data_IF_741821846078
#
_entry.id   IF_741821846078
#
_cell.length_a   1.000
_cell.length_b   1.000
_cell.length_c   1.000
_cell.angle_alpha   90.00
_cell.angle_beta   90.00
_cell.angle_gamma   90.00
#
_symmetry.space_group_name_H-M   'P 1'
#
loop_
_entity.id
_entity.type
_entity.pdbx_description
1 polymer ?
#
# COMPACT_ATOMS: atom_id res chain seq x y z
N UNK A 1 59.64 2.76 -46.14
CA UNK A 1 58.97 2.17 -45.02
C UNK A 1 58.32 2.75 -44.17
N UNK A 2 56.55 3.14 -44.41
CA UNK A 2 55.93 3.41 -43.82
C UNK A 2 54.16 3.40 -44.75
N UNK A 3 54.14 2.86 -45.43
CA UNK A 3 52.75 2.04 -46.15
C UNK A 3 52.74 1.04 -46.04
N UNK A 4 53.14 0.05 -46.39
CA UNK A 4 52.45 -1.53 -46.34
C UNK A 4 52.50 -2.19 -44.97
N UNK A 5 52.28 -1.46 -43.68
CA UNK A 5 52.56 -2.08 -42.18
C UNK A 5 50.81 -1.50 -41.97
N UNK A 6 50.12 -0.17 -42.79
CA UNK A 6 48.96 0.02 -42.01
C UNK A 6 48.12 -0.94 -43.28
N UNK A 7 48.32 -1.21 -44.29
CA UNK A 7 47.07 -1.93 -45.33
C UNK A 7 46.73 -3.80 -44.22
N UNK A 8 47.83 -3.90 -43.52
CA UNK A 8 47.55 -5.49 -43.49
C UNK A 8 46.92 -5.24 -42.17
N UNK A 9 46.63 -4.53 -41.46
CA UNK A 9 45.72 -4.38 -40.32
C UNK A 9 44.63 -3.95 -40.51
N UNK A 10 44.63 -2.78 -41.62
CA UNK A 10 43.31 -2.58 -41.70
C UNK A 10 42.50 -3.69 -42.79
N UNK A 11 42.75 -4.85 -43.47
CA UNK A 11 42.20 -6.38 -43.55
C UNK A 11 41.97 -6.88 -42.62
N UNK A 12 42.53 -7.40 -41.70
CA UNK A 12 42.30 -8.24 -40.14
C UNK A 12 41.35 -7.57 -39.50
N UNK A 13 41.14 -6.06 -39.41
CA UNK A 13 39.94 -5.33 -38.77
C UNK A 13 38.68 -5.26 -39.87
N UNK A 14 38.72 -5.48 -40.94
CA UNK A 14 37.61 -5.49 -41.71
C UNK A 14 37.15 -7.16 -41.69
N UNK A 15 37.64 -8.01 -41.99
CA UNK A 15 37.64 -9.11 -41.59
C UNK A 15 36.81 -9.94 -40.42
N UNK A 16 37.20 -9.10 -39.38
CA UNK A 16 36.41 -9.65 -37.75
C UNK A 16 35.23 -9.19 -37.89
N UNK A 17 34.76 -7.91 -38.78
CA UNK A 17 33.77 -7.07 -38.60
C UNK A 17 32.43 -8.23 -39.37
N UNK A 18 33.12 -8.48 -40.62
CA UNK A 18 32.11 -9.15 -41.78
C UNK A 18 31.98 -10.48 -40.72
N UNK A 19 32.77 -10.65 -40.26
CA UNK A 19 32.43 -12.45 -38.90
C UNK A 19 31.46 -12.18 -38.51
N UNK A 20 31.63 -11.49 -37.71
CA UNK A 20 30.56 -10.79 -36.39
C UNK A 20 29.33 -10.57 -37.02
N UNK A 21 29.00 -9.73 -38.16
CA UNK A 21 27.61 -9.29 -38.83
C UNK A 21 27.42 -10.57 -39.73
N UNK A 22 27.60 -11.77 -39.98
CA UNK A 22 27.46 -13.07 -40.09
C UNK A 22 27.04 -13.71 -39.17
N UNK A 23 27.53 -13.91 -37.99
CA UNK A 23 26.82 -14.58 -36.92
C UNK A 23 26.08 -14.04 -36.18
N UNK A 24 25.51 -12.37 -36.14
CA UNK A 24 24.33 -12.11 -35.70
C UNK A 24 23.20 -11.79 -36.49
N UNK A 25 24.03 -12.27 -37.72
CA UNK A 25 22.33 -12.59 -38.87
C UNK A 25 22.10 -13.70 -38.52
N UNK A 26 22.79 -15.02 -38.70
CA UNK A 26 22.27 -16.39 -38.28
C UNK A 26 21.59 -16.56 -37.07
N UNK A 27 21.91 -15.81 -35.58
CA UNK A 27 21.12 -15.88 -34.92
C UNK A 27 19.74 -15.38 -35.10
N UNK A 28 19.73 -14.08 -35.86
CA UNK A 28 18.15 -13.70 -36.30
C UNK A 28 17.48 -13.98 -36.94
N UNK A 29 18.05 -15.22 -37.95
CA UNK A 29 17.24 -16.25 -39.07
C UNK A 29 16.81 -17.29 -38.43
N UNK A 30 17.30 -18.02 -37.28
CA UNK A 30 16.58 -18.71 -36.94
C UNK A 30 15.45 -18.83 -35.97
N UNK A 31 15.00 -18.02 -35.56
CA UNK A 31 13.71 -17.26 -34.92
C UNK A 31 12.50 -17.01 -35.79
N UNK A 32 12.83 -16.60 -37.31
CA UNK A 32 11.90 -16.61 -38.29
C UNK A 32 11.66 -17.46 -39.16
N UNK A 33 10.42 -18.04 -39.07
CA UNK A 33 9.44 -18.83 -39.73
C UNK A 33 9.44 -19.99 -40.82
N UNK A 34 8.32 -21.29 -40.36
CA UNK A 34 7.75 -21.59 -41.05
C UNK A 34 6.28 -21.81 -40.50
N UNK A 35 5.18 -21.42 -40.24
CA UNK A 35 4.76 -21.65 -41.97
C UNK A 35 3.34 -22.10 -41.66
N UNK A 36 2.01 -21.37 -41.40
CA UNK A 36 0.56 -21.72 -41.89
C UNK A 36 -0.35 -21.10 -41.07
N UNK A 37 -0.73 -20.12 -41.75
CA UNK A 37 -2.22 -20.14 -41.50
C UNK A 37 -3.13 -19.57 -40.87
N UNK A 38 -3.40 -18.70 -39.68
CA UNK A 38 -4.48 -18.09 -38.49
C UNK A 38 -4.29 -17.16 -37.91
N UNK A 39 -4.78 -16.05 -38.08
CA UNK A 39 -4.27 -14.67 -37.25
C UNK A 39 -5.25 -15.20 -35.78
N UNK A 40 -4.02 -14.76 -34.67
CA UNK A 40 -4.24 -14.96 -33.42
C UNK A 40 -2.90 -14.55 -32.76
N UNK A 41 -1.61 -13.79 -32.71
CA UNK A 41 -1.07 -13.92 -31.89
C UNK A 41 -1.40 -13.78 -30.30
N UNK A 42 -1.22 -15.33 -29.90
CA UNK A 42 -1.13 -15.57 -28.27
C UNK A 42 0.13 -15.64 -27.91
N UNK A 43 0.67 -14.19 -27.36
CA UNK A 43 1.66 -13.96 -26.84
C UNK A 43 1.88 -15.17 -25.72
N UNK A 44 3.11 -15.78 -26.10
CA UNK A 44 3.95 -17.07 -25.80
C UNK A 44 3.89 -16.60 -24.07
N UNK A 45 3.03 -16.95 -23.46
CA UNK A 45 2.91 -16.43 -21.97
C UNK A 45 4.36 -17.34 -21.12
N UNK A 46 4.49 -17.19 -19.90
CA UNK A 46 5.25 -17.56 -19.12
C UNK A 46 4.58 -19.09 -18.52
N UNK A 47 5.40 -20.47 -18.77
CA UNK A 47 4.76 -21.29 -18.16
C UNK A 47 4.51 -21.57 -16.60
N UNK A 48 5.10 -20.20 -16.09
CA UNK A 48 4.95 -19.96 -14.63
C UNK A 48 3.23 -19.35 -14.22
N UNK A 49 3.06 -18.68 -15.19
CA UNK A 49 1.67 -17.55 -15.70
C UNK A 49 0.24 -19.26 -16.32
N UNK A 50 0.57 -19.95 -16.00
CA UNK A 50 -0.62 -20.73 -16.99
C UNK A 50 -1.79 -21.51 -15.81
N UNK A 51 -1.10 -21.30 -14.48
CA UNK A 51 -1.64 -21.05 -13.19
C UNK A 51 -1.79 -19.74 -12.58
N UNK A 52 -2.83 -18.83 -13.03
CA UNK A 52 -2.76 -17.83 -11.23
C UNK A 52 -2.93 -18.52 -9.99
N UNK A 53 -1.94 -18.06 -9.45
CA UNK A 53 -2.08 -18.08 -7.64
C UNK A 53 -2.34 -17.07 -6.93
N UNK A 54 -3.47 -16.20 -7.47
CA UNK A 54 -3.74 -14.64 -6.44
C UNK A 54 -4.13 -15.31 -5.34
N UNK A 55 -5.53 -16.84 -5.54
CA UNK A 55 -5.99 -17.65 -4.33
C UNK A 55 -5.15 -17.26 -2.81
N UNK A 56 -3.28 -18.03 -3.08
CA UNK A 56 -2.64 -17.87 -2.53
C UNK A 56 -2.50 -16.69 -1.57
N UNK A 57 -1.93 -15.59 -2.28
CA UNK A 57 -2.06 -14.35 -1.77
C UNK A 57 -3.29 -13.67 -0.63
N UNK A 58 -4.85 -13.57 -1.28
CA UNK A 58 -5.66 -13.33 -0.85
C UNK A 58 -5.93 -14.46 0.78
N UNK A 59 -5.86 -15.57 0.11
CA UNK A 59 -5.72 -16.45 1.26
C UNK A 59 -4.61 -16.40 2.68
N UNK A 60 -3.76 -16.25 2.14
CA UNK A 60 -3.02 -15.60 3.38
C UNK A 60 -3.32 -14.43 4.55
N UNK A 61 -3.69 -13.37 3.93
CA UNK A 61 -4.39 -12.29 4.14
C UNK A 61 -5.46 -12.43 5.32
N UNK A 62 -6.17 -13.73 4.92
CA UNK A 62 -7.56 -13.65 5.83
C UNK A 62 -7.22 -14.97 6.65
N UNK A 63 -5.96 -15.70 6.40
CA UNK A 63 -5.70 -16.36 7.63
C UNK A 63 -5.16 -15.71 8.64
N UNK A 64 -4.44 -15.18 8.23
CA UNK A 64 -3.33 -13.87 9.57
C UNK A 64 -4.39 -13.20 9.61
N UNK A 65 -5.72 -12.83 9.65
CA UNK A 65 -6.86 -11.86 10.18
C UNK A 65 -7.16 -13.13 11.01
N UNK A 66 -7.93 -14.12 10.71
CA UNK A 66 -8.55 -15.20 11.32
C UNK A 66 -7.67 -15.86 12.69
N UNK A 67 -6.81 -16.02 12.64
CA UNK A 67 -5.61 -16.15 13.57
C UNK A 67 -5.29 -15.51 14.13
N UNK A 68 -4.90 -13.75 14.09
CA UNK A 68 -4.94 -12.98 15.25
C UNK A 68 -6.43 -12.58 16.14
N UNK A 69 -7.61 -12.94 15.14
CA UNK A 69 -8.66 -12.74 15.47
C UNK A 69 -8.92 -14.06 16.89
N UNK A 70 -8.60 -15.46 16.53
CA UNK A 70 -8.38 -16.37 17.26
C UNK A 70 -7.59 -16.11 18.28
N UNK A 71 -6.42 -15.53 18.23
CA UNK A 71 -5.14 -15.48 19.36
C UNK A 71 -6.13 -14.56 20.63
N UNK A 72 -6.52 -13.42 20.12
CA UNK A 72 -7.45 -12.39 21.01
C UNK A 72 -8.82 -13.13 21.62
N UNK A 73 -9.34 -13.79 21.22
CA UNK A 73 -10.40 -14.54 21.29
C UNK A 73 -10.23 -15.62 22.13
N UNK A 74 -9.37 -16.54 22.07
CA UNK A 74 -8.37 -17.31 23.19
C UNK A 74 -8.19 -16.39 24.43
N UNK A 75 -7.54 -15.58 24.29
CA UNK A 75 -6.83 -14.93 25.59
C UNK A 75 -7.85 -14.22 26.16
N UNK A 76 -9.25 -13.62 25.16
CA UNK A 76 -9.98 -13.20 26.21
C UNK A 76 -11.03 -14.38 27.28
N UNK A 77 -10.82 -15.50 26.81
CA UNK A 77 -11.68 -16.69 27.18
C UNK A 77 -10.77 -17.17 28.02
N UNK A 78 -9.53 -17.23 28.07
CA UNK A 78 -8.48 -17.80 29.38
C UNK A 78 -8.63 -17.05 30.24
N UNK A 79 -8.32 -15.15 30.05
CA UNK A 79 -8.61 -14.11 31.04
C UNK A 79 -9.94 -14.67 31.54
N UNK A 80 -11.31 -14.63 30.93
CA UNK A 80 -12.23 -15.05 31.49
C UNK A 80 -12.56 -16.02 32.37
N UNK A 81 -11.94 -17.64 31.87
CA UNK A 81 -11.69 -18.51 32.85
C UNK A 81 -11.11 -18.71 34.00
N UNK A 82 -9.35 -18.08 34.08
CA UNK A 82 -8.92 -18.00 35.67
C UNK A 82 -9.75 -16.87 36.20
N UNK A 83 -10.40 -15.78 35.67
CA UNK A 83 -11.12 -14.71 36.66
C UNK A 83 -12.36 -15.58 37.10
N UNK A 84 -13.56 -16.54 36.58
CA UNK A 84 -14.13 -17.53 37.41
C UNK A 84 -13.64 -18.40 38.26
N UNK A 85 -12.83 -18.90 38.05
CA UNK A 85 -12.15 -19.76 38.86
C UNK A 85 -11.79 -19.59 40.23
N UNK A 86 -11.36 -18.00 40.43
CA UNK A 86 -11.34 -17.59 41.51
C UNK A 86 -12.34 -16.93 43.22
N UNK A 87 -13.66 -17.36 42.14
CA UNK A 87 -14.59 -16.83 42.83
C UNK A 87 -14.94 -18.71 43.41
N UNK A 88 -14.41 -19.51 43.59
CA UNK A 88 -14.99 -20.74 43.95
C UNK A 88 -14.04 -21.28 45.12
N UNK A 89 -13.36 -20.46 46.00
CA UNK A 89 -12.21 -20.95 46.84
C UNK A 89 -12.51 -21.01 48.16
N UNK A 90 -12.54 -21.35 49.28
CA UNK A 90 -13.15 -21.05 50.32
C UNK A 90 -11.32 -20.82 51.25
N UNK A 91 -11.90 -20.06 52.88
CA UNK A 91 -10.51 -19.35 53.68
C UNK A 91 -9.35 -20.47 53.93
N UNK A 92 -9.68 -21.62 53.40
CA UNK A 92 -8.60 -22.93 53.93
C UNK A 92 -7.70 -23.73 53.36
N UNK A 93 -7.52 -23.73 52.05
CA UNK A 93 -7.43 -25.13 51.09
C UNK A 93 -5.57 -24.78 50.91
N UNK A 94 -4.85 -26.25 50.94
CA UNK A 94 -3.59 -25.96 50.83
C UNK A 94 -3.28 -25.65 49.45
N UNK A 95 -4.27 -25.50 48.50
CA UNK A 95 -4.28 -25.21 47.32
C UNK A 95 -3.35 -23.58 47.03
N UNK A 96 -3.82 -22.59 48.13
CA UNK A 96 -4.00 -21.38 48.45
C UNK A 96 -2.46 -20.94 47.96
N UNK A 97 -1.31 -22.02 48.43
CA UNK A 97 0.29 -21.67 47.96
C UNK A 97 1.12 -21.84 46.69
N UNK A 98 0.46 -23.41 45.80
CA UNK A 98 0.37 -23.16 44.90
C UNK A 98 -0.42 -21.95 43.98
N UNK A 99 -1.46 -21.40 44.47
CA UNK A 99 -2.04 -20.05 43.43
C UNK A 99 -1.39 -18.69 44.05
N UNK A 100 -0.59 -18.64 45.24
CA UNK A 100 0.14 -17.37 45.62
C UNK A 100 1.18 -17.39 44.81
N UNK A 101 1.76 -18.23 44.44
CA UNK A 101 3.20 -18.62 43.47
C UNK A 101 2.51 -18.63 42.24
N UNK A 102 1.38 -18.78 41.47
CA UNK A 102 1.13 -18.92 40.12
C UNK A 102 0.21 -16.98 40.30
N UNK A 103 -0.14 -16.98 41.14
CA UNK A 103 -0.27 -14.86 41.19
C UNK A 103 0.86 -14.60 41.13
N UNK A 104 2.04 -14.76 41.76
CA UNK A 104 3.59 -13.82 42.14
C UNK A 104 3.71 -13.95 40.11
N UNK A 105 3.30 -14.87 39.33
CA UNK A 105 3.92 -15.20 37.95
C UNK A 105 2.86 -14.71 37.24
N UNK A 106 1.39 -14.47 37.50
CA UNK A 106 0.93 -13.87 36.96
C UNK A 106 0.76 -12.19 36.75
N UNK A 107 1.25 -12.00 38.01
CA UNK A 107 1.73 -10.16 38.45
C UNK A 107 2.86 -10.34 37.86
N UNK A 108 3.95 -10.65 37.96
CA UNK A 108 4.84 -10.34 36.48
C UNK A 108 4.82 -10.32 35.63
N UNK A 109 3.98 -11.42 34.81
CA UNK A 109 3.63 -11.12 33.75
C UNK A 109 2.86 -9.89 33.24
N UNK A 110 2.34 -9.55 34.32
CA UNK A 110 0.98 -8.44 34.16
C UNK A 110 2.21 -7.38 34.63
N UNK A 111 3.16 -7.47 34.96
CA UNK A 111 3.81 -5.71 35.03
C UNK A 111 4.70 -5.75 33.93
N UNK A 112 5.04 -6.58 33.53
CA UNK A 112 6.06 -6.44 32.03
C UNK A 112 4.92 -5.83 30.76
N UNK A 113 3.35 -6.54 30.59
CA UNK A 113 2.91 -6.36 29.62
C UNK A 113 2.32 -4.84 30.21
N UNK A 114 2.32 -4.48 31.19
CA UNK A 114 1.40 -2.81 31.27
C UNK A 114 2.73 -2.34 31.24
N UNK A 115 3.99 -2.31 31.61
CA UNK A 115 5.62 -1.42 31.12
C UNK A 115 5.61 -1.36 29.48
N UNK A 116 4.97 -2.53 29.19
CA UNK A 116 5.37 -2.98 27.19
C UNK A 116 4.08 -1.87 26.74
N UNK A 117 2.92 -1.65 27.48
CA UNK A 117 1.99 -1.16 26.91
C UNK A 117 2.19 0.56 27.02
N UNK A 118 2.94 0.79 28.21
CA UNK A 118 2.94 2.14 28.40
C UNK A 118 3.97 2.62 27.68
N UNK A 119 5.05 2.07 27.40
CA UNK A 119 6.05 2.30 26.56
C UNK A 119 5.83 2.16 25.02
N UNK A 120 4.89 1.43 24.70
CA UNK A 120 4.01 1.33 23.19
C UNK A 120 3.25 2.91 23.00
N UNK A 121 2.61 3.00 24.36
CA UNK A 121 1.89 4.05 24.34
C UNK A 121 2.18 5.16 24.26
N UNK A 122 3.66 5.31 24.70
CA UNK A 122 4.51 6.20 24.58
C UNK A 122 4.95 6.92 23.15
N UNK A 123 5.54 5.77 22.43
CA UNK A 123 5.79 5.92 21.61
C UNK A 123 4.49 5.99 20.27
N UNK A 124 3.51 5.96 20.45
CA UNK A 124 2.60 6.28 19.43
C UNK A 124 2.52 8.00 19.85
N UNK A 125 2.53 8.38 21.10
CA UNK A 125 2.03 9.56 21.22
C UNK A 125 2.82 10.60 20.86
N UNK A 126 3.61 9.99 20.66
CA UNK A 126 5.09 10.88 20.12
C UNK A 126 5.60 12.12 21.32
N UNK A 127 5.13 11.92 22.46
CA UNK A 127 5.75 12.90 23.48
C UNK A 127 7.14 13.07 23.15
N UNK A 128 7.74 11.73 23.06
CA UNK A 128 8.97 11.47 23.07
C UNK A 128 9.82 12.07 21.93
N UNK A 129 10.97 12.39 21.55
CA UNK A 129 11.86 12.62 20.37
C UNK A 129 11.86 10.95 19.93
N UNK A 130 12.27 10.14 20.36
CA UNK A 130 11.80 8.87 19.93
C UNK A 130 10.49 8.44 18.81
N UNK A 131 9.50 8.51 19.80
CA UNK A 131 8.19 8.62 19.09
C UNK A 131 8.14 9.58 18.01
N UNK A 132 8.75 11.03 17.84
CA UNK A 132 8.60 11.87 16.90
C UNK A 132 9.45 11.22 15.89
N UNK A 133 10.57 10.55 15.96
CA UNK A 133 11.40 9.92 14.61
C UNK A 133 10.33 9.00 13.93
N UNK A 134 9.87 8.40 14.69
CA UNK A 134 9.18 6.45 14.93
C UNK A 134 7.86 7.91 13.90
N UNK A 135 6.92 8.76 14.41
CA UNK A 135 5.95 8.91 13.48
C UNK A 135 6.46 9.37 12.32
N UNK A 136 7.15 10.68 12.12
CA UNK A 136 7.90 11.12 10.47
C UNK A 136 8.47 10.27 9.76
N UNK A 137 9.09 8.92 10.06
CA UNK A 137 9.33 8.12 9.57
C UNK A 137 8.27 6.99 8.92
N UNK A 138 7.46 6.62 9.95
CA UNK A 138 6.24 6.23 9.00
C UNK A 138 4.88 7.06 8.25
N UNK A 139 5.60 7.94 8.09
CA UNK A 139 5.19 8.94 7.43
C UNK A 139 5.88 9.00 5.79
N UNK A 140 7.00 9.50 6.11
CA UNK A 140 8.01 9.40 5.01
C UNK A 140 7.95 7.57 3.76
N UNK A 141 7.80 6.30 4.69
CA UNK A 141 7.99 5.00 4.71
C UNK A 141 6.51 5.16 3.58
N UNK A 142 5.38 6.02 4.41
CA UNK A 142 3.80 5.46 3.50
C UNK A 142 4.16 5.86 2.61
N UNK A 143 4.50 7.32 2.26
CA UNK A 143 4.63 7.87 1.24
C UNK A 143 5.61 7.20 0.03
N UNK A 144 6.75 6.47 0.34
CA UNK A 144 7.47 5.45 -0.31
C UNK A 144 7.01 4.19 -0.90
N UNK A 145 6.30 3.85 0.00
CA UNK A 145 5.59 2.32 -0.05
C UNK A 145 4.51 2.54 -1.37
N UNK A 146 3.63 3.86 -1.09
CA UNK A 146 2.97 4.08 -2.18
C UNK A 146 3.11 4.63 -3.36
N UNK A 147 4.93 5.02 -3.71
CA UNK A 147 5.37 5.59 -4.76
C UNK A 147 5.58 3.95 -5.35
N UNK A 148 6.33 3.55 -4.64
CA UNK A 148 6.84 2.37 -4.88
C UNK A 148 5.65 1.38 -5.85
N UNK A 149 4.07 1.32 -5.16
CA UNK A 149 3.02 0.84 -6.32
C UNK A 149 2.72 1.24 -7.16
N UNK A 150 2.83 2.46 -7.59
CA UNK A 150 2.56 3.46 -8.59
C UNK A 150 3.44 2.97 -9.69
N UNK A 151 4.68 2.66 -9.06
CA UNK A 151 6.16 2.25 -10.32
C UNK A 151 5.47 0.77 -10.71
N UNK A 152 5.80 -0.39 -9.49
CA UNK A 152 4.99 -1.39 -10.16
C UNK A 152 3.43 -1.57 -10.62
N UNK A 153 2.36 -1.27 -10.92
CA UNK A 153 1.34 -1.10 -11.04
C UNK A 153 1.22 -0.09 -12.25
N UNK A 154 2.59 0.78 -12.92
CA UNK A 154 2.96 1.25 -14.20
C UNK A 154 3.14 0.27 -15.20
N UNK A 155 4.03 -0.89 -14.70
CA UNK A 155 4.13 -1.87 -15.60
C UNK A 155 2.89 -3.14 -16.11
N UNK A 156 3.53 -3.70 -17.45
CA UNK A 156 1.96 -4.57 -17.89
C UNK A 156 1.67 -5.48 -17.08
N UNK A 157 0.52 -5.59 -16.87
CA UNK A 157 0.07 -7.35 -16.20
C UNK A 157 0.38 -7.09 -14.48
N UNK A 158 -0.79 -8.15 -13.82
CA UNK A 158 -1.15 -7.74 -12.66
C UNK A 158 0.16 -9.10 -11.76
N UNK A 159 0.40 -9.99 -12.26
CA UNK A 159 1.36 -10.99 -11.98
C UNK A 159 2.51 -10.77 -12.75
N UNK A 160 3.44 -11.17 -12.24
CA UNK A 160 4.66 -11.52 -12.59
C UNK A 160 5.78 -12.38 -12.06
N UNK A 161 6.31 -13.01 -12.73
CA UNK A 161 7.51 -14.99 -12.68
C UNK A 161 8.58 -14.22 -12.53
N UNK A 162 9.02 -13.51 -11.36
CA UNK A 162 10.56 -13.00 -11.26
C UNK A 162 11.10 -13.07 -10.09
N UNK A 163 12.21 -13.92 -10.20
CA UNK A 163 12.96 -14.53 -9.14
C UNK A 163 13.05 -13.13 -7.84
N UNK A 164 12.76 -13.41 -6.90
CA UNK A 164 13.14 -12.49 -5.84
C UNK A 164 14.58 -11.69 -6.00
N UNK A 165 15.65 -12.17 -6.38
CA UNK A 165 16.95 -11.72 -6.50
C UNK A 165 17.18 -10.59 -7.22
N UNK A 166 16.24 -10.76 -8.45
CA UNK A 166 17.06 -9.52 -9.39
C UNK A 166 15.87 -8.27 -9.52
N UNK A 167 14.78 -8.72 -8.89
CA UNK A 167 13.69 -7.42 -8.39
C UNK A 167 14.04 -6.82 -7.19
N UNK A 168 14.83 -5.51 -7.71
CA UNK A 168 15.28 -4.32 -6.51
C UNK A 168 14.18 -4.01 -6.13
N UNK A 169 12.84 -3.62 -7.10
CA UNK A 169 11.66 -2.91 -6.56
C UNK A 169 10.84 -3.98 -5.43
N UNK A 170 10.99 -5.45 -5.31
CA UNK A 170 10.32 -6.22 -4.21
C UNK A 170 11.22 -6.24 -3.21
N UNK A 171 12.77 -6.15 -3.39
CA UNK A 171 13.51 -6.06 -2.13
C UNK A 171 12.89 -4.87 -1.67
N UNK A 172 13.10 -3.53 -2.19
CA UNK A 172 12.62 -2.54 -0.91
C UNK A 172 11.21 -2.41 -0.68
N UNK A 173 10.24 -3.19 -1.14
CA UNK A 173 9.05 -3.30 -0.89
C UNK A 173 9.05 -4.42 0.34
N UNK A 174 10.03 -5.37 0.42
CA UNK A 174 9.76 -6.28 1.52
C UNK A 174 10.15 -5.65 3.19
N UNK A 175 11.45 -4.49 2.77
CA UNK A 175 12.05 -3.81 3.99
C UNK A 175 11.14 -3.14 4.39
N UNK A 176 10.00 -2.03 3.56
CA UNK A 176 8.92 -1.34 3.92
C UNK A 176 7.54 -2.36 4.98
N UNK A 177 7.75 -3.52 4.15
CA UNK A 177 7.16 -3.72 4.99
C UNK A 177 7.21 -4.62 6.04
N UNK A 178 8.22 -5.15 6.62
CA UNK A 178 8.59 -5.69 7.81
C UNK A 178 9.11 -4.29 8.83
N UNK A 179 9.48 -3.13 8.20
CA UNK A 179 9.39 -2.02 8.80
C UNK A 179 7.85 -1.95 9.50
N UNK A 180 6.69 -1.95 8.71
CA UNK A 180 5.41 -1.57 9.09
C UNK A 180 4.83 -2.61 9.75
N UNK A 181 5.28 -4.27 9.61
CA UNK A 181 5.20 -5.21 10.86
C UNK A 181 5.21 -5.19 11.80
N UNK A 182 6.95 -4.55 12.55
CA UNK A 182 6.91 -4.00 13.56
C UNK A 182 6.15 -3.01 14.30
N UNK A 183 5.46 -2.02 13.78
CA UNK A 183 4.67 -0.50 13.17
C UNK A 183 3.11 -1.45 13.77
N UNK A 184 2.65 -2.00 13.18
CA UNK A 184 1.78 -3.03 13.68
C UNK A 184 1.61 -3.50 14.76
N UNK A 185 2.65 -4.16 15.51
CA UNK A 185 2.41 -5.03 16.67
C UNK A 185 2.83 -3.76 17.67
N UNK A 186 3.56 -2.83 17.74
CA UNK A 186 3.70 -1.77 18.71
C UNK A 186 2.38 -1.19 19.07
N UNK A 187 1.26 -1.05 17.71
CA UNK A 187 -0.30 -0.22 17.83
C UNK A 187 -0.79 -1.37 18.40
N UNK A 188 -0.56 -2.94 18.14
CA UNK A 188 -0.94 -3.43 19.02
C UNK A 188 -1.08 -4.18 20.44
N UNK A 189 0.22 -4.05 20.61
CA UNK A 189 0.17 -3.76 22.40
C UNK A 189 -0.09 -2.61 22.64
N UNK A 190 -0.16 -1.07 22.49
CA UNK A 190 -0.43 -0.43 22.85
C UNK A 190 -1.78 0.13 22.87
N UNK A 191 -2.91 -1.07 21.86
CA UNK A 191 -4.28 -0.85 22.24
C UNK A 191 -4.99 -1.04 23.45
N UNK A 192 -6.01 -0.15 23.95
CA UNK A 192 -6.75 -0.70 25.22
C UNK A 192 -7.34 -1.85 24.53
N UNK A 193 -8.30 -2.00 23.59
CA UNK A 193 -9.23 -2.85 23.34
C UNK A 193 -8.75 -3.84 21.86
N UNK A 194 -8.11 -5.01 22.31
CA UNK A 194 -7.28 -5.50 20.90
C UNK A 194 -8.32 -6.01 20.08
N UNK A 195 -9.26 -6.61 20.10
CA UNK A 195 -10.40 -6.58 19.21
C UNK A 195 -10.63 -5.90 18.40
N UNK A 196 -11.35 -4.74 18.55
CA UNK A 196 -11.72 -3.42 18.50
C UNK A 196 -10.45 -2.66 17.25
N UNK A 197 -9.20 -2.89 17.76
CA UNK A 197 -7.83 -2.52 17.25
C UNK A 197 -7.69 -3.82 16.02
N UNK A 198 -7.90 -4.82 16.00
CA UNK A 198 -7.95 -5.67 14.66
C UNK A 198 -9.05 -5.44 13.79
N UNK A 199 -10.39 -4.90 14.28
CA UNK A 199 -11.51 -4.24 13.24
C UNK A 199 -11.38 -2.94 12.75
N UNK A 200 -10.36 -2.61 13.00
CA UNK A 200 -10.09 -1.15 12.86
C UNK A 200 -9.55 -0.94 10.90
N UNK A 201 -9.62 -0.05 10.43
CA UNK A 201 -9.48 0.38 8.53
C UNK A 201 -7.92 0.19 8.42
N UNK A 202 -7.47 0.83 9.90
CA UNK A 202 -6.17 0.78 9.12
C UNK A 202 -5.00 -0.74 9.57
N UNK A 203 -5.73 -1.24 10.54
CA UNK A 203 -5.31 -2.85 10.76
C UNK A 203 -5.79 -3.63 9.37
N UNK A 204 -6.78 -3.46 8.88
CA UNK A 204 -7.07 -3.93 7.51
C UNK A 204 -6.37 -3.73 6.06
N UNK A 205 -5.45 -2.54 6.25
CA UNK A 205 -4.58 -2.32 5.24
C UNK A 205 -3.12 -3.16 5.24
N UNK A 206 -3.34 -3.42 6.63
CA UNK A 206 -1.63 -4.07 7.04
C UNK A 206 -1.69 -5.58 6.79
N UNK A 207 -3.23 -5.65 7.16
CA UNK A 207 -3.66 -7.09 6.70
C UNK A 207 -3.29 -7.74 5.51
N UNK A 208 -3.73 -6.94 4.21
CA UNK A 208 -4.11 -7.09 3.27
C UNK A 208 -2.32 -6.83 2.29
N UNK A 209 -1.60 -5.65 3.25
CA UNK A 209 -0.24 -5.79 2.44
C UNK A 209 0.94 -6.28 2.98
N UNK A 210 0.98 -6.84 4.33
CA UNK A 210 2.18 -7.53 4.98
C UNK A 210 2.49 -8.86 4.71
N UNK A 211 1.41 -9.71 4.68
CA UNK A 211 1.20 -11.21 4.56
C UNK A 211 1.53 -11.23 3.13
N UNK A 212 0.89 -10.55 2.01
CA UNK A 212 1.00 -11.12 0.70
C UNK A 212 2.35 -10.86 0.35
N UNK A 213 3.24 -9.73 1.09
CA UNK A 213 4.69 -9.59 0.54
C UNK A 213 5.28 -10.61 0.95
N UNK A 214 5.29 -11.49 1.99
CA UNK A 214 6.23 -12.66 2.69
C UNK A 214 5.83 -14.07 1.71
N UNK A 215 4.81 -14.02 1.41
CA UNK A 215 4.42 -15.09 0.18
C UNK A 215 4.64 -15.12 -1.31
N UNK A 216 4.96 -13.73 -1.63
CA UNK A 216 5.66 -12.98 -2.75
C UNK A 216 6.74 -14.06 -2.71
N UNK A 217 7.62 -13.80 -1.83
CA UNK A 217 9.18 -14.62 -1.56
C UNK A 217 9.19 -15.91 -1.71
N UNK A 218 8.08 -16.77 -1.07
CA UNK A 218 7.78 -18.09 -0.76
C UNK A 218 7.42 -18.79 -2.39
N UNK A 219 6.31 -17.75 -2.76
CA UNK A 219 6.30 -18.51 -4.64
C UNK A 219 7.22 -18.02 -6.03
N UNK A 220 8.16 -17.08 -5.56
CA UNK A 220 9.14 -16.70 -6.44
C UNK A 220 8.10 -15.69 -8.08
N UNK A 221 7.05 -15.43 -7.04
CA UNK A 221 5.65 -15.02 -7.77
C UNK A 221 5.50 -13.24 -6.92
N UNK A 222 5.28 -11.87 -8.19
CA UNK A 222 5.05 -10.98 -7.41
C UNK A 222 3.67 -10.75 -8.35
N UNK A 223 2.83 -10.21 -7.35
CA UNK A 223 1.06 -10.18 -7.41
C UNK A 223 0.78 -8.66 -7.20
N UNK A 224 0.62 -7.80 -8.00
CA UNK A 224 0.16 -6.17 -7.82
C UNK A 224 -1.23 -6.55 -6.89
N UNK A 225 -2.03 -7.49 -6.50
CA UNK A 225 -3.30 -7.26 -5.80
C UNK A 225 -3.75 -6.13 -4.89
N UNK A 226 -3.91 -6.25 -3.75
CA UNK A 226 -4.39 -5.22 -3.12
C UNK A 226 -3.57 -4.00 -2.45
N UNK A 227 -2.32 -4.25 -3.06
CA UNK A 227 -0.91 -3.24 -2.60
C UNK A 227 -1.46 -1.99 -2.97
N UNK A 228 -2.88 -1.09 -3.92
CA UNK A 228 -3.34 0.02 -4.01
C UNK A 228 -3.65 0.44 -2.44
N UNK A 229 -4.54 -0.94 -1.54
CA UNK A 229 -4.75 0.00 -0.24
C UNK A 229 -3.96 0.24 0.68
N UNK A 230 -2.55 0.51 0.32
CA UNK A 230 -1.84 2.12 0.92
C UNK A 230 -2.16 2.95 0.94
N UNK A 231 -2.79 3.47 -0.50
CA UNK A 231 -3.31 4.48 -0.31
C UNK A 231 -4.18 4.96 0.65
N UNK A 232 -4.82 4.62 1.61
CA UNK A 232 -5.39 4.72 2.32
C UNK A 232 -4.99 5.23 3.46
N UNK A 233 -3.38 4.85 3.82
CA UNK A 233 -2.48 5.38 4.57
C UNK A 233 -2.83 6.60 4.62
N UNK A 234 -2.55 7.23 3.18
CA UNK A 234 -3.33 9.28 3.09
C UNK A 234 -3.95 9.59 4.25
N UNK A 235 -4.80 8.91 4.52
CA UNK A 235 -5.89 9.26 5.54
C UNK A 235 -5.19 9.68 6.83
N UNK A 236 -4.14 9.13 7.58
CA UNK A 236 -3.27 9.54 8.75
C UNK A 236 -2.36 10.75 8.35
N UNK A 237 -2.35 11.20 7.46
CA UNK A 237 -1.55 12.35 7.21
C UNK A 237 -1.65 13.22 8.30
N UNK A 238 -2.84 13.87 8.03
CA UNK A 238 -3.49 15.15 8.90
C UNK A 238 -3.03 15.05 10.24
N UNK A 239 -3.17 13.77 11.16
CA UNK A 239 -2.85 13.33 11.86
C UNK A 239 -1.43 13.44 12.34
N UNK A 240 -1.08 12.99 11.88
CA UNK A 240 1.04 13.40 11.83
C UNK A 240 1.17 14.72 11.96
N UNK A 241 0.63 15.55 10.58
CA UNK A 241 1.01 16.72 10.53
C UNK A 241 0.28 17.72 11.82
N UNK A 242 -0.60 16.91 12.50
CA UNK A 242 -1.30 17.97 13.65
C UNK A 242 -0.03 17.29 14.48
N UNK A 243 0.10 16.39 14.82
CA UNK A 243 1.20 15.84 15.57
C UNK A 243 2.50 16.68 15.90
N UNK A 244 2.95 17.21 14.60
CA UNK A 244 3.91 17.14 14.17
C UNK A 244 4.36 18.90 14.60
N UNK A 245 3.20 19.76 14.67
CA UNK A 245 2.89 20.67 15.01
C UNK A 245 3.01 21.87 13.70
N UNK A 246 3.15 20.66 12.53
CA UNK A 246 2.74 21.88 11.48
C UNK A 246 1.18 22.60 11.40
N UNK A 247 0.19 21.74 11.35
CA UNK A 247 -1.17 22.50 11.35
C UNK A 247 -1.73 23.02 12.62
N UNK A 248 -1.28 23.96 12.99
CA UNK A 248 -1.99 24.67 13.92
C UNK A 248 -2.95 25.10 14.50
N UNK A 249 -4.11 25.47 13.10
CA UNK A 249 -5.45 25.82 13.30
C UNK A 249 -6.67 24.78 12.83
N UNK A 250 -7.15 25.00 13.22
CA UNK A 250 -8.63 23.91 13.42
C UNK A 250 -9.40 23.81 12.14
N UNK A 251 -9.10 24.48 11.12
CA UNK A 251 -9.51 24.80 9.50
C UNK A 251 -8.98 24.82 8.94
N UNK A 252 -7.22 24.26 9.43
CA UNK A 252 -6.11 23.72 8.50
C UNK A 252 -6.29 22.72 8.24
N UNK A 253 -6.50 22.25 9.92
CA UNK A 253 -6.73 20.63 10.25
C UNK A 253 -7.86 19.94 8.97
N UNK A 254 -8.62 20.67 9.57
CA UNK A 254 -9.82 20.07 8.64
C UNK A 254 -10.06 19.59 7.25
N UNK A 255 -9.25 21.09 6.60
CA UNK A 255 -8.98 20.96 5.12
C UNK A 255 -8.17 20.17 4.72
N UNK A 256 -7.00 19.43 5.79
CA UNK A 256 -6.07 18.77 5.24
C UNK A 256 -6.51 17.07 5.48
N UNK A 257 -7.98 17.13 6.43
CA UNK A 257 -8.48 15.71 6.63
C UNK A 257 -9.05 15.41 5.25
N UNK A 258 -10.25 16.64 4.62
CA UNK A 258 -10.93 16.21 3.91
C UNK A 258 -9.99 16.30 2.35
N UNK A 259 -8.92 16.81 2.16
CA UNK A 259 -8.32 16.69 0.82
C UNK A 259 -7.94 15.39 1.13
N UNK A 260 -6.93 14.64 2.44
CA UNK A 260 -6.61 13.37 2.53
C UNK A 260 -7.29 12.58 2.40
N UNK A 261 -8.31 12.40 2.85
CA UNK A 261 -9.95 11.68 2.66
C UNK A 261 -10.35 11.30 1.12
N UNK A 262 -10.54 12.81 1.01
CA UNK A 262 -11.15 12.26 -0.67
C UNK A 262 -9.61 11.50 -1.73
N UNK A 263 -8.56 12.16 -1.60
CA UNK A 263 -7.15 11.82 -2.04
C UNK A 263 -7.24 10.42 -1.81
N UNK A 264 -7.01 10.11 -0.65
CA UNK A 264 -7.09 8.18 -1.06
C UNK A 264 -8.31 7.68 -0.64
N UNK A 265 -9.23 7.91 -0.63
CA UNK A 265 -10.73 7.12 -1.70
C UNK A 265 -10.60 7.08 -3.37
N UNK A 266 -9.88 8.17 -3.36
CA UNK A 266 -9.85 8.20 -5.60
C UNK A 266 -8.81 7.63 -5.65
N UNK A 267 -7.54 7.29 -5.33
CA UNK A 267 -6.47 6.45 -5.33
C UNK A 267 -6.78 4.69 -5.11
N UNK A 268 -7.73 4.40 -4.27
CA UNK A 268 -7.99 3.78 -4.21
C UNK A 268 -9.06 3.14 -4.68
N UNK A 269 -9.96 3.62 -5.07
CA UNK A 269 -10.92 2.82 -5.85
C UNK A 269 -10.22 2.72 -7.32
N UNK A 270 -9.32 4.00 -8.03
CA UNK A 270 -8.67 3.58 -9.03
C UNK A 270 -8.05 2.42 -9.33
N UNK A 271 -7.05 2.13 -7.79
CA UNK A 271 -6.46 0.98 -7.42
C UNK A 271 -7.79 -0.29 -7.71
N UNK A 272 -8.75 -0.16 -6.89
CA UNK A 272 -9.63 -1.39 -7.21
C UNK A 272 -10.43 -1.45 -8.59
N UNK A 273 -10.25 -0.85 -9.54
CA UNK A 273 -10.70 -0.86 -11.11
C UNK A 273 -9.72 -0.92 -12.13
N UNK A 274 -8.39 -0.93 -11.76
CA UNK A 274 -7.03 -1.22 -12.19
C UNK A 274 -6.98 -2.80 -12.20
N UNK A 275 -7.07 -3.50 -10.72
CA UNK A 275 -7.12 -4.76 -10.25
C UNK A 275 -8.32 -5.30 -11.05
N UNK A 276 -9.62 -4.80 -11.54
CA UNK A 276 -10.62 -5.65 -11.40
C UNK A 276 -10.60 -5.75 -13.14
N UNK A 277 -10.12 -4.62 -13.90
CA UNK A 277 -10.58 -4.31 -15.34
C UNK A 277 -9.23 -5.12 -16.65
N UNK A 278 -7.95 -5.23 -15.26
CA UNK A 278 -7.09 -5.95 -15.59
C UNK A 278 -6.75 -7.23 -15.17
N UNK A 279 -7.34 -7.60 -14.37
CA UNK A 279 -7.54 -9.41 -13.93
C UNK A 279 -8.40 -10.15 -14.29
N UNK A 280 -9.70 -9.37 -14.92
CA UNK A 280 -10.79 -10.01 -16.14
C UNK A 280 -11.71 -10.48 -15.31
N UNK A 281 -12.84 -10.68 -16.07
CA UNK A 281 -14.03 -11.62 -15.07
C UNK A 281 -13.49 -12.95 -14.77
N UNK A 282 -14.18 -13.31 -13.87
CA UNK A 282 -14.45 -14.41 -12.97
C UNK A 282 -15.27 -15.43 -13.19
N UNK A 283 -15.54 -16.84 -13.48
CA UNK A 283 -14.08 -17.46 -13.41
C UNK A 283 -12.95 -17.70 -13.86
N UNK A 284 -13.28 -18.03 -15.21
CA UNK A 284 -12.25 -17.84 -16.30
C UNK A 284 -11.20 -16.79 -17.16
N UNK A 285 -11.62 -15.80 -15.90
CA UNK A 285 -10.73 -14.30 -16.24
C UNK A 285 -10.70 -13.74 -17.94
N UNK A 286 -11.75 -13.88 -18.35
CA UNK A 286 -11.67 -13.72 -19.86
C UNK A 286 -12.53 -11.98 -19.69
N UNK A 287 -12.27 -11.12 -20.87
CA UNK A 287 -12.45 -9.97 -20.94
C UNK A 287 -11.61 -9.20 -20.04
N UNK A 288 -10.24 -9.33 -19.84
CA UNK A 288 -8.89 -8.60 -19.40
C UNK A 288 -9.04 -7.26 -20.19
N UNK A 289 -9.02 -6.13 -19.97
CA UNK A 289 -8.60 -5.32 -20.34
C UNK A 289 -7.24 -4.22 -19.80
N UNK A 290 -6.20 -4.38 -20.37
CA UNK A 290 -5.15 -4.09 -20.48
C UNK A 290 -5.11 -2.30 -19.69
N UNK A 291 -5.64 -1.89 -18.73
CA UNK A 291 -5.45 0.11 -18.29
C UNK A 291 -4.54 0.14 -17.62
N UNK A 292 -3.65 1.07 -17.71
CA UNK A 292 -2.46 1.26 -17.13
C UNK A 292 -3.27 2.40 -15.64
N UNK A 293 -2.52 2.35 -14.82
CA UNK A 293 -3.02 2.67 -13.48
C UNK A 293 -3.59 4.44 -13.74
N UNK A 294 -2.57 5.24 -13.91
CA UNK A 294 -3.20 6.80 -14.54
C UNK A 294 -4.23 6.87 -15.29
N UNK A 295 -4.47 5.80 -16.02
CA UNK A 295 -5.71 5.95 -16.98
C UNK A 295 -6.76 5.72 -16.07
N UNK A 296 -6.68 4.91 -15.03
CA UNK A 296 -7.46 4.19 -14.32
C UNK A 296 -7.85 5.58 -13.20
N UNK A 297 -6.74 6.28 -12.65
CA UNK A 297 -7.25 7.57 -11.91
C UNK A 297 -7.89 8.56 -12.85
N UNK A 298 -7.44 8.86 -14.36
CA UNK A 298 -8.32 9.86 -14.85
C UNK A 298 -9.95 9.55 -15.34
N UNK A 299 -9.92 8.32 -15.41
CA UNK A 299 -11.34 7.72 -15.75
C UNK A 299 -11.86 8.17 -14.61
N UNK A 300 -12.03 7.85 -13.60
CA UNK A 300 -12.43 8.47 -12.01
C UNK A 300 -12.42 9.97 -12.25
N UNK A 301 -11.32 10.55 -12.14
CA UNK A 301 -11.71 12.13 -12.09
C UNK A 301 -12.63 12.60 -13.24
N UNK A 302 -12.58 12.17 -14.39
CA UNK A 302 -13.93 12.45 -15.72
C UNK A 302 -15.45 12.18 -15.27
N UNK A 303 -15.51 10.81 -14.53
CA UNK A 303 -16.32 10.33 -14.31
C UNK A 303 -16.87 10.88 -12.94
N UNK A 304 -16.47 10.84 -11.64
CA UNK A 304 -16.79 11.58 -10.64
C UNK A 304 -16.89 13.54 -10.59
N UNK A 305 -16.18 13.99 -11.94
CA UNK A 305 -16.85 15.44 -11.91
C UNK A 305 -18.04 15.24 -13.16
N UNK A 306 -18.55 14.11 -12.96
CA UNK A 306 -19.55 14.25 -13.69
C UNK A 306 -19.97 14.82 -15.50
N UNK A 307 -18.47 14.70 -16.07
CA UNK A 307 -18.18 14.81 -17.31
C UNK A 307 -18.10 13.97 -18.22
N UNK A 308 -17.60 12.58 -17.92
CA UNK A 308 -18.14 11.32 -18.62
C UNK A 308 -17.99 11.43 -20.12
N UNK A 309 -16.68 11.69 -20.70
CA UNK A 309 -15.70 11.69 -21.80
C UNK A 309 -16.52 10.67 -22.73
N UNK A 310 -16.65 9.37 -22.05
CA UNK A 310 -16.92 7.85 -23.28
C UNK A 310 -15.69 7.88 -23.33
N UNK A 311 -14.49 8.21 -23.52
CA UNK A 311 -13.43 7.49 -23.97
C UNK A 311 -12.48 6.48 -23.73
N UNK A 312 -12.71 6.41 -22.01
CA UNK A 312 -12.12 4.96 -21.54
C UNK A 312 -13.45 5.21 -20.47
N UNK A 313 -13.99 3.63 -20.40
CA UNK A 313 -14.69 2.76 -19.18
C UNK A 313 -14.31 1.44 -19.38
N UNK A 314 -15.16 0.91 -18.21
CA UNK A 314 -14.81 -0.77 -17.68
C UNK A 314 -15.58 -1.54 -18.45
N UNK A 315 -15.34 -2.18 -18.94
CA UNK A 315 -15.25 -3.31 -19.56
C UNK A 315 -15.74 -4.42 -18.87
N UNK A 316 -15.23 -4.96 -17.88
CA UNK A 316 -15.52 -6.42 -16.98
C UNK A 316 -16.85 -5.75 -16.17
N UNK A 317 -17.58 -7.19 -15.82
CA UNK A 317 -19.04 -6.83 -14.94
C UNK A 317 -18.67 -6.31 -13.49
N UNK A 318 -17.85 -6.99 -12.91
CA UNK A 318 -16.82 -6.64 -11.65
C UNK A 318 -16.88 -4.61 -11.85
N UNK A 319 -15.83 -4.48 -12.46
CA UNK A 319 -15.58 -2.93 -12.72
C UNK A 319 -16.67 -2.27 -12.89
N UNK A 320 -17.98 -2.82 -13.65
CA UNK A 320 -19.01 -2.11 -14.04
C UNK A 320 -20.14 -1.69 -12.33
N UNK A 321 -19.87 -2.35 -12.21
CA UNK A 321 -20.67 -3.12 -10.69
C UNK A 321 -19.97 -2.17 -9.28
N UNK A 322 -18.85 -2.24 -9.38
CA UNK A 322 -17.81 -1.55 -8.45
C UNK A 322 -18.06 0.08 -8.78
N UNK A 323 -18.30 0.52 -9.82
CA UNK A 323 -18.24 1.42 -10.80
C UNK A 323 -19.62 2.40 -10.07
N UNK A 324 -20.77 1.61 -10.64
CA UNK A 324 -22.41 2.34 -9.95
C UNK A 324 -22.37 2.33 -8.33
N UNK A 325 -22.20 1.54 -8.17
CA UNK A 325 -21.66 1.74 -6.32
C UNK A 325 -20.87 2.83 -5.79
N UNK A 326 -19.79 2.80 -6.92
CA UNK A 326 -18.47 3.73 -5.89
C UNK A 326 -18.98 5.01 -6.61
N UNK A 327 -20.07 5.34 -7.70
CA UNK A 327 -20.83 6.84 -8.18
C UNK A 327 -21.98 7.28 -7.17
N UNK A 328 -22.70 6.27 -6.78
CA UNK A 328 -24.01 6.25 -5.76
C UNK A 328 -23.49 7.19 -4.43
N UNK A 329 -21.91 6.29 -3.80
CA UNK A 329 -21.72 7.17 -2.92
C UNK A 329 -20.72 8.27 -2.98
N UNK A 330 -19.58 7.84 -4.07
CA UNK A 330 -18.41 8.87 -4.34
C UNK A 330 -19.27 10.63 -4.41
N UNK A 331 -20.70 10.67 -5.50
CA UNK A 331 -20.97 11.81 -5.80
C UNK A 331 -21.49 12.57 -4.59
N UNK A 332 -22.52 11.78 -3.17
CA UNK A 332 -22.78 12.16 -2.32
C UNK A 332 -21.75 13.01 -1.50
N UNK A 333 -20.49 11.89 -1.06
CA UNK A 333 -19.34 12.75 -0.58
C UNK A 333 -19.13 14.29 -1.40
N UNK A 334 -18.75 14.19 -2.63
CA UNK A 334 -18.17 15.35 -3.53
C UNK A 334 -18.70 16.49 -3.32
N UNK A 335 -20.51 15.93 -3.85
CA UNK A 335 -21.40 17.25 -3.32
C UNK A 335 -21.14 17.98 -2.12
N UNK A 336 -20.78 16.78 -1.15
CA UNK A 336 -20.39 18.02 0.42
C UNK A 336 -19.21 18.28 0.40
N UNK A 337 -17.98 17.58 0.32
CA UNK A 337 -16.51 18.06 0.49
C UNK A 337 -15.89 19.45 -0.29
N UNK A 338 -16.59 19.22 -1.22
CA UNK A 338 -16.20 20.67 -2.26
C UNK A 338 -16.37 21.73 -1.89
N UNK A 339 -18.08 22.30 -1.56
CA UNK A 339 -18.20 23.45 -0.72
C UNK A 339 -17.50 24.19 0.56
N UNK A 340 -17.08 23.11 1.25
CA UNK A 340 -16.55 23.17 2.49
C UNK A 340 -15.03 23.04 2.29
N UNK A 341 -14.15 22.52 1.43
CA UNK A 341 -13.13 22.52 1.15
C UNK A 341 -13.12 24.72 0.27
N UNK A 342 -14.17 24.98 -0.46
CA UNK A 342 -13.91 25.89 -0.82
C UNK A 342 -14.09 27.27 0.40
N UNK A 343 -14.66 26.88 1.34
CA UNK A 343 -14.93 27.86 2.10
C UNK A 343 -13.77 28.00 2.76
N UNK A 344 -13.33 27.01 3.55
CA UNK A 344 -11.81 26.71 4.21
C UNK A 344 -11.30 27.43 3.64
N UNK A 345 -11.09 27.57 2.82
CA UNK A 345 -9.97 27.93 1.65
C UNK A 345 -10.17 29.50 1.46
N UNK A 346 -11.08 29.95 1.28
CA UNK A 346 -12.55 31.38 0.81
C UNK A 346 -11.85 32.03 1.69
N UNK A 347 -11.96 31.60 3.23
CA UNK A 347 -11.76 32.62 4.52
C UNK A 347 -10.52 33.66 4.37
N UNK A 348 -9.79 33.85 3.83
CA UNK A 348 -8.54 34.80 3.62
C UNK A 348 -9.37 36.20 3.58
N UNK A 349 -8.71 37.14 4.85
CA UNK A 349 -9.10 38.39 4.97
C UNK A 349 -8.67 39.13 3.50
N UNK A 350 -10.11 39.76 3.20
CA UNK A 350 -9.56 40.45 1.83
C UNK A 350 -8.46 41.41 2.24
N UNK A 351 -8.52 42.03 3.40
CA UNK A 351 -8.18 43.53 4.01
C UNK A 351 -6.66 43.12 4.75
N UNK A 352 -5.98 42.14 4.28
CA UNK A 352 -4.60 41.61 5.14
C UNK A 352 -3.45 42.30 4.21
N UNK A 353 -3.43 43.54 4.68
CA UNK A 353 -1.80 44.42 3.65
C UNK A 353 -1.59 45.03 4.70
N UNK A 354 0.10 45.29 4.49
CA UNK A 354 0.71 46.59 5.56
C UNK A 354 0.50 48.02 4.98
N UNK A 355 0.46 49.09 5.54
CA UNK A 355 0.10 50.40 5.18
C UNK A 355 1.84 50.40 4.71
N UNK A 356 2.07 50.87 3.77
CA UNK A 356 3.59 51.49 2.81
C UNK A 356 3.29 52.79 2.88
N UNK A 357 4.14 53.14 3.82
CA UNK A 357 4.33 54.64 4.39
C UNK A 357 5.29 54.73 3.18
N UNK A 358 4.49 56.04 1.72
CA UNK A 358 5.59 56.44 1.34
C UNK A 358 6.00 57.65 1.78
N UNK A 359 7.67 57.82 2.14
CA UNK A 359 8.33 58.95 2.52
C UNK A 359 8.01 60.55 1.69
N UNK A 360 7.39 61.26 1.69
CA UNK A 360 7.39 62.19 0.99
C UNK A 360 8.68 63.09 0.63
N UNK A 361 8.96 63.42 -0.36
CA UNK A 361 9.96 64.54 -0.77
C UNK A 361 10.36 65.83 0.03
N UNK A 362 11.11 65.84 0.45
CA UNK A 362 11.40 67.16 0.90
C UNK A 362 11.47 68.50 0.61
N UNK A 363 10.83 69.71 1.05
CA UNK A 363 10.57 70.75 -0.16
C UNK A 363 12.34 71.06 -0.29
N UNK A 364 12.52 71.64 -1.02
CA UNK A 364 13.58 72.28 -1.40
C UNK A 364 13.59 73.60 -1.01
#
# INVERSE_FOLDING_TARGET
MTTATVNAVNCTTNQIIATNLQQQNLQNVTIGGVGGVGGGSAVVGDPCLETRKYWCFLLSSICTFLAGLLVVLVWRLFAFLCCRKEAELGPNDPKQKEQKAARGKQEFEGTFMTEAKDWAGELISGQTTTGRILVVLVFILSIASLIIYFIDASNEGVERCQKWSENVTQQIDLAFNIFFMVYFFIRFIAASDKLWFMLEMYSFVDYFTIPPSFVSIYLDRTWIGLRFLRALRLMTVPDILQYLNILKTSSSIRLAQLVSIFISVWLTAAGIIHLLENSGDAPDFENAHALPYWTCVYFLIVTMSTVGYGDVYCHTVFGRTFLVFFLLVGLAIFASSIPEIIDLVGTRSKYCGEYKREHGKSPL
#
